data_IF_190943218652
#
_entry.id   IF_190943218652
#
_cell.length_a   1.000
_cell.length_b   1.000
_cell.length_c   1.000
_cell.angle_alpha   90.00
_cell.angle_beta   90.00
_cell.angle_gamma   90.00
#
_symmetry.space_group_name_H-M   'P 1'
#
loop_
_entity.id
_entity.type
_entity.pdbx_description
1 polymer ?
#
# COMPACT_ATOMS: atom_id res chain seq x y z
N UNK A 1 -7.60 -18.11 14.70
CA UNK A 1 -7.29 -17.14 14.27
C UNK A 1 -7.32 -17.75 12.68
N UNK A 2 -8.10 -16.91 11.67
CA UNK A 2 -8.36 -17.33 10.81
C UNK A 2 -7.39 -17.77 9.64
N UNK A 3 -7.29 -18.48 8.33
CA UNK A 3 -6.64 -18.65 7.18
C UNK A 3 -5.56 -17.77 7.18
N UNK A 4 -5.96 -16.60 6.98
CA UNK A 4 -5.41 -15.37 6.18
C UNK A 4 -4.16 -15.09 6.63
N UNK A 5 -3.65 -15.07 8.02
CA UNK A 5 -2.01 -15.23 8.23
C UNK A 5 -1.32 -15.79 7.76
N UNK A 6 -1.44 -17.12 7.16
CA UNK A 6 -0.70 -17.80 5.90
C UNK A 6 -0.86 -17.21 4.73
N UNK A 7 -0.98 -16.29 4.33
CA UNK A 7 -1.11 -15.11 3.27
C UNK A 7 0.06 -14.03 3.43
N UNK A 8 0.93 -14.43 4.88
CA UNK A 8 1.61 -13.20 5.00
C UNK A 8 2.64 -12.06 4.26
N UNK A 9 3.26 -13.38 2.99
CA UNK A 9 4.00 -12.64 1.65
C UNK A 9 3.20 -12.26 1.09
N UNK A 10 1.69 -12.35 0.62
CA UNK A 10 1.38 -12.02 0.01
C UNK A 10 0.74 -9.96 0.62
N UNK A 11 0.19 -10.36 1.64
CA UNK A 11 0.18 -9.37 2.99
C UNK A 11 1.45 -8.46 3.37
N UNK A 12 2.53 -8.74 3.11
CA UNK A 12 3.41 -8.12 3.15
C UNK A 12 3.68 -7.26 1.66
N UNK A 13 3.51 -8.27 0.41
CA UNK A 13 3.77 -7.60 -0.98
C UNK A 13 2.47 -6.26 -1.75
N UNK A 14 1.45 -6.44 -1.16
CA UNK A 14 0.20 -5.69 -1.09
C UNK A 14 0.41 -4.21 -0.46
N UNK A 15 0.42 -4.00 1.05
CA UNK A 15 1.13 -2.79 1.55
C UNK A 15 1.79 -2.10 1.50
N UNK A 16 2.87 -3.38 1.26
CA UNK A 16 4.30 -2.52 1.07
C UNK A 16 3.93 -1.64 -0.55
N UNK A 17 3.52 -2.66 -1.33
CA UNK A 17 3.66 -1.78 -3.04
C UNK A 17 2.71 -0.51 -3.18
N UNK A 18 1.55 -0.30 -2.06
CA UNK A 18 0.64 0.60 -1.62
C UNK A 18 0.94 1.67 -0.98
N UNK A 19 1.75 1.16 0.20
CA UNK A 19 3.11 2.57 0.72
C UNK A 19 4.09 3.19 -0.39
N UNK A 20 4.32 2.36 -1.02
CA UNK A 20 5.24 2.89 -2.00
C UNK A 20 5.27 3.88 -3.17
N UNK A 21 3.81 2.89 -3.86
CA UNK A 21 3.00 3.43 -4.57
C UNK A 21 2.88 4.92 -3.82
N UNK A 22 2.11 5.65 -2.77
CA UNK A 22 1.89 6.29 -2.45
C UNK A 22 3.04 7.20 -1.69
N UNK A 23 3.76 6.70 -1.95
CA UNK A 23 5.11 7.28 -1.19
C UNK A 23 5.71 8.43 -2.54
N UNK A 24 5.81 7.51 -3.36
CA UNK A 24 6.63 7.66 -4.44
C UNK A 24 5.87 9.11 -5.17
N UNK A 25 4.57 8.93 -5.26
CA UNK A 25 3.37 10.35 -5.19
C UNK A 25 4.06 11.43 -4.61
N UNK A 26 3.61 11.48 -3.46
CA UNK A 26 3.99 12.07 -2.54
C UNK A 26 6.17 12.86 -3.10
N UNK A 27 6.85 12.18 -3.11
CA UNK A 27 8.28 13.00 -3.09
C UNK A 27 7.97 13.07 -5.11
N UNK A 28 7.70 12.52 -5.78
CA UNK A 28 7.36 12.81 -6.96
C UNK A 28 6.57 14.62 -7.07
N UNK A 29 5.82 14.61 -6.44
CA UNK A 29 5.01 16.37 -6.59
C UNK A 29 6.05 16.83 -5.89
N UNK A 30 7.05 16.87 -4.71
CA UNK A 30 7.79 17.45 -4.32
C UNK A 30 8.89 17.98 -4.91
N UNK A 31 9.49 17.18 -5.94
CA UNK A 31 10.14 17.47 -6.94
C UNK A 31 9.80 18.28 -8.24
N UNK A 32 8.67 18.08 -8.39
CA UNK A 32 7.95 18.48 -9.19
C UNK A 32 7.52 20.12 -9.39
N UNK A 33 6.87 20.32 -7.89
CA UNK A 33 6.89 21.96 -7.42
C UNK A 33 8.03 22.50 -7.99
N UNK A 34 9.30 22.41 -7.87
CA UNK A 34 10.34 23.11 -8.42
C UNK A 34 10.89 24.17 -7.55
N UNK A 35 10.25 24.15 -6.51
CA UNK A 35 11.04 24.95 -5.24
C UNK A 35 11.61 24.57 -4.57
N UNK A 36 12.51 23.58 -4.62
CA UNK A 36 13.71 22.87 -4.04
C UNK A 36 14.86 22.93 -4.62
N UNK A 37 15.93 24.30 -3.33
CA UNK A 37 17.36 23.80 -4.51
C UNK A 37 17.85 22.11 -4.80
N UNK A 38 18.71 22.38 -6.14
CA UNK A 38 19.49 21.36 -6.36
C UNK A 38 20.25 20.83 -5.34
N UNK A 39 20.37 20.64 -4.58
CA UNK A 39 20.72 20.24 -3.35
C UNK A 39 19.85 19.31 -2.36
N UNK A 40 19.09 19.92 -2.55
CA UNK A 40 17.83 19.26 -1.80
C UNK A 40 16.96 18.50 -2.64
N UNK A 41 16.89 18.61 -3.87
CA UNK A 41 16.51 17.97 -4.77
C UNK A 41 17.17 16.40 -5.09
N UNK A 42 18.31 16.68 -4.86
CA UNK A 42 19.42 15.80 -5.21
C UNK A 42 19.57 14.26 -3.27
N UNK A 43 19.07 15.22 -2.60
CA UNK A 43 18.74 14.66 -1.23
C UNK A 43 17.34 13.86 -1.29
N UNK A 44 16.35 14.41 -1.61
CA UNK A 44 14.66 13.66 -1.86
C UNK A 44 15.37 12.51 -3.10
N UNK A 45 16.13 12.61 -3.99
CA UNK A 45 16.07 11.45 -4.91
C UNK A 45 17.31 10.26 -4.30
N UNK A 46 17.96 11.06 -3.52
CA UNK A 46 19.00 9.69 -2.48
C UNK A 46 17.76 9.07 -1.38
N UNK A 47 16.69 9.71 -1.15
CA UNK A 47 15.94 9.21 0.00
C UNK A 47 14.75 8.22 -0.50
N UNK A 48 14.67 8.28 -1.66
CA UNK A 48 13.91 7.60 -2.73
C UNK A 48 14.42 6.18 -2.72
N UNK A 49 15.46 6.21 -2.17
CA UNK A 49 16.36 4.43 -2.49
C UNK A 49 15.29 3.74 -1.11
N UNK A 50 15.15 4.30 0.15
CA UNK A 50 13.64 3.63 0.58
C UNK A 50 12.54 3.31 0.02
N UNK A 51 12.15 3.54 -0.89
CA UNK A 51 10.86 3.24 -1.20
C UNK A 51 11.06 1.66 -2.16
N UNK A 52 12.22 1.87 -3.31
CA UNK A 52 13.09 0.39 -3.73
C UNK A 52 13.15 -0.42 -2.53
N UNK A 53 13.84 -0.04 -1.67
CA UNK A 53 13.88 -1.35 -0.61
C UNK A 53 12.71 -1.73 -0.19
N UNK A 54 11.90 -0.96 0.07
CA UNK A 54 10.26 -1.71 0.57
C UNK A 54 9.63 -2.54 -0.67
N UNK A 55 10.13 -2.13 -1.49
CA UNK A 55 9.24 -2.35 -3.06
C UNK A 55 9.70 -4.05 -3.24
N UNK A 56 11.27 -3.86 -2.95
CA UNK A 56 12.52 -5.20 -3.13
C UNK A 56 12.01 -6.46 -2.17
N UNK A 57 11.44 -5.57 -1.11
CA UNK A 57 11.49 -6.72 0.00
C UNK A 57 9.79 -7.11 -0.45
N UNK A 58 8.76 -6.57 -0.41
CA UNK A 58 7.59 -6.92 -0.93
C UNK A 58 7.56 -7.72 -2.64
N UNK A 59 8.34 -7.42 -3.36
CA UNK A 59 8.63 -8.83 -4.37
C UNK A 59 9.25 -9.92 -3.57
N UNK A 60 10.26 -10.18 -2.56
CA UNK A 60 11.01 -11.38 -2.61
C UNK A 60 9.99 -11.68 -1.72
N UNK A 61 8.71 -11.03 -0.78
CA UNK A 61 8.02 -11.99 0.21
C UNK A 61 6.98 -12.85 -0.46
N UNK A 62 6.50 -12.09 -2.12
CA UNK A 62 5.78 -12.62 -3.36
C UNK A 62 6.36 -13.62 -3.46
N UNK A 63 7.42 -13.71 -4.02
CA UNK A 63 7.85 -15.35 -4.45
C UNK A 63 8.03 -16.21 -3.28
N UNK A 64 8.27 -15.86 -2.11
CA UNK A 64 8.18 -17.45 -1.09
C UNK A 64 6.73 -17.34 -0.78
N UNK A 65 5.81 -16.82 -1.50
CA UNK A 65 4.12 -17.55 -1.75
C UNK A 65 4.25 -18.62 -2.73
N UNK A 66 5.06 -18.36 -3.82
CA UNK A 66 5.08 -19.14 -5.01
C UNK A 66 5.92 -20.17 -3.90
N UNK A 67 5.47 -22.16 -4.83
CA UNK A 67 6.10 -22.79 -4.19
C UNK A 67 7.02 -23.65 -4.94
N UNK A 68 7.17 -22.79 -6.02
CA UNK A 68 8.31 -22.82 -6.93
C UNK A 68 8.97 -21.38 -7.50
N UNK A 69 9.69 -21.12 -6.78
CA UNK A 69 10.18 -19.61 -6.99
C UNK A 69 10.81 -19.28 -8.54
N UNK A 70 11.43 -20.52 -8.67
CA UNK A 70 11.93 -20.46 -10.07
C UNK A 70 10.80 -20.18 -11.31
N UNK A 71 9.93 -20.51 -11.36
CA UNK A 71 8.27 -20.32 -11.97
C UNK A 71 7.77 -18.97 -11.85
N UNK A 72 8.17 -17.89 -10.92
CA UNK A 72 7.79 -16.41 -10.70
C UNK A 72 8.01 -16.30 -12.38
N UNK A 73 8.89 -16.16 -13.37
CA UNK A 73 8.81 -15.59 -14.39
C UNK A 73 7.56 -16.51 -15.29
N UNK A 74 6.63 -17.51 -15.03
CA UNK A 74 5.90 -17.95 -15.67
C UNK A 74 4.33 -17.13 -15.75
N UNK A 75 4.82 -16.48 -14.34
CA UNK A 75 3.47 -15.65 -14.43
C UNK A 75 3.05 -14.13 -15.01
N UNK A 76 4.29 -14.00 -15.76
CA UNK A 76 4.20 -13.06 -17.22
C UNK A 76 3.68 -13.86 -18.47
N UNK A 77 2.97 -15.32 -18.37
CA UNK A 77 2.88 -15.59 -20.15
C UNK A 77 1.41 -15.35 -20.04
N UNK A 78 0.70 -14.54 -19.12
CA UNK A 78 -0.51 -14.46 -19.40
C UNK A 78 -0.88 -12.76 -18.92
N UNK A 79 0.24 -12.65 -19.24
CA UNK A 79 -0.49 -10.73 -19.50
C UNK A 79 -1.40 -10.41 -20.28
N UNK A 80 -2.55 -9.61 -19.82
CA UNK A 80 -3.45 -9.61 -20.68
C UNK A 80 -5.09 -10.61 -20.81
N UNK A 81 -4.12 -11.16 -20.30
CA UNK A 81 -5.67 -12.46 -19.71
C UNK A 81 -5.97 -12.82 -18.26
N UNK A 82 -4.77 -12.90 -17.27
CA UNK A 82 -4.90 -13.13 -15.96
C UNK A 82 -4.88 -11.70 -15.09
N UNK A 83 -5.58 -11.79 -14.29
CA UNK A 83 -5.64 -10.54 -13.07
C UNK A 83 -4.49 -10.43 -12.23
N UNK A 84 -3.79 -11.99 -12.29
CA UNK A 84 -2.42 -11.74 -11.19
C UNK A 84 -1.00 -11.69 -12.13
N UNK A 85 -1.46 -12.03 -13.55
CA UNK A 85 -0.23 -11.73 -14.62
C UNK A 85 -0.14 -10.52 -14.54
N UNK A 86 -1.49 -9.69 -15.02
CA UNK A 86 -1.34 -7.87 -14.98
C UNK A 86 -0.90 -7.34 -13.71
N UNK A 87 -0.87 -7.95 -12.20
CA UNK A 87 -0.84 -7.25 -10.99
C UNK A 87 1.48 -7.21 -11.01
N UNK A 88 1.98 -8.51 -11.49
CA UNK A 88 2.70 -8.75 -11.47
C UNK A 88 3.56 -7.88 -12.38
N UNK A 89 3.23 -7.88 -13.78
CA UNK A 89 3.79 -7.29 -14.84
C UNK A 89 3.60 -5.47 -14.86
N UNK A 90 2.43 -5.30 -14.19
CA UNK A 90 2.53 -3.63 -13.73
C UNK A 90 3.44 -3.61 -12.67
N UNK A 91 3.46 -4.26 -11.51
CA UNK A 91 4.48 -3.62 -10.19
C UNK A 91 5.55 -3.87 -10.69
N UNK A 92 6.21 -4.91 -11.79
CA UNK A 92 7.26 -5.06 -12.06
C UNK A 92 8.12 -3.75 -13.29
N UNK A 93 6.59 -3.00 -13.89
CA UNK A 93 7.00 -2.16 -14.79
C UNK A 93 7.36 -1.17 -13.59
N UNK A 94 6.81 -0.60 -12.61
CA UNK A 94 6.72 0.46 -11.96
C UNK A 94 7.88 0.20 -11.02
N UNK A 95 8.27 -1.27 -10.67
CA UNK A 95 9.94 -1.20 -9.50
C UNK A 95 10.65 -0.72 -10.76
N UNK A 96 10.98 -1.21 -11.85
CA UNK A 96 11.73 -1.27 -13.58
C UNK A 96 12.05 0.36 -13.95
N UNK A 97 11.00 1.13 -14.15
CA UNK A 97 10.83 2.47 -14.73
C UNK A 97 11.37 3.61 -13.40
N UNK A 98 10.54 3.05 -12.37
CA UNK A 98 11.03 3.80 -11.43
C UNK A 98 11.96 3.91 -10.76
N UNK A 99 12.95 2.57 -10.28
CA UNK A 99 14.11 2.52 -10.07
C UNK A 99 15.22 2.93 -10.86
N UNK A 100 15.20 2.31 -12.40
CA UNK A 100 16.02 3.12 -13.03
C UNK A 100 16.05 4.41 -13.65
N UNK A 101 14.92 5.01 -13.05
CA UNK A 101 14.95 6.40 -13.40
C UNK A 101 15.44 6.79 -12.57
N UNK A 102 15.45 6.37 -11.17
CA UNK A 102 16.07 7.43 -9.79
C UNK A 102 17.31 6.66 -9.82
N UNK A 103 17.83 5.80 -10.86
CA UNK A 103 19.13 5.54 -10.53
C UNK A 103 19.74 6.63 -11.76
N UNK A 104 19.52 6.56 -12.62
CA UNK A 104 19.62 7.58 -13.77
C UNK A 104 19.89 9.15 -12.89
N UNK A 105 18.59 9.78 -12.23
CA UNK A 105 18.44 11.15 -12.25
C UNK A 105 19.79 10.67 -10.65
N UNK A 106 20.08 9.88 -9.64
CA UNK A 106 21.05 9.75 -8.96
C UNK A 106 22.27 10.05 -9.64
N UNK A 107 22.70 9.66 -10.86
CA UNK A 107 23.88 9.82 -11.24
C UNK A 107 23.93 11.18 -12.51
N UNK A 108 22.99 11.83 -12.52
CA UNK A 108 22.59 13.05 -12.47
C UNK A 108 22.84 13.44 -14.45
N UNK A 109 22.41 11.71 -15.06
CA UNK A 109 22.02 11.57 -16.15
C UNK A 109 20.82 12.05 -17.28
N UNK A 110 19.68 12.46 -16.27
CA UNK A 110 18.58 12.90 -17.02
C UNK A 110 18.27 14.30 -16.99
N UNK A 111 17.85 14.92 -17.82
CA UNK A 111 17.96 16.18 -18.31
C UNK A 111 16.38 16.36 -17.70
N UNK A 112 16.24 17.89 -17.43
CA UNK A 112 14.78 18.37 -16.93
C UNK A 112 13.78 17.93 -17.07
N UNK A 113 13.71 17.70 -18.66
CA UNK A 113 12.23 17.67 -18.77
C UNK A 113 12.42 15.50 -18.44
N UNK A 114 13.56 14.63 -19.04
CA UNK A 114 13.54 13.55 -18.98
C UNK A 114 13.18 13.31 -17.24
N UNK A 115 13.49 13.93 -16.49
CA UNK A 115 13.41 13.76 -15.50
C UNK A 115 11.28 13.96 -14.81
N UNK A 116 11.02 14.99 -15.33
CA UNK A 116 9.78 15.25 -15.33
C UNK A 116 8.91 14.64 -15.82
N UNK A 117 9.00 14.15 -17.03
CA UNK A 117 8.24 12.79 -17.49
C UNK A 117 8.63 11.74 -16.77
N UNK A 118 9.76 10.98 -16.42
CA UNK A 118 9.56 9.94 -15.54
C UNK A 118 9.08 9.61 -14.10
N UNK A 119 8.94 11.28 -13.66
CA UNK A 119 8.14 11.17 -12.45
C UNK A 119 6.97 11.10 -12.32
N UNK A 120 6.38 11.43 -13.49
CA UNK A 120 5.05 11.87 -14.21
C UNK A 120 4.48 10.22 -14.64
N UNK A 121 5.35 9.57 -15.41
CA UNK A 121 5.03 8.33 -15.84
C UNK A 121 5.02 7.62 -14.70
N UNK A 122 6.15 7.21 -13.86
CA UNK A 122 6.40 6.54 -12.80
C UNK A 122 5.40 6.45 -11.70
N UNK A 123 4.44 7.87 -11.40
CA UNK A 123 2.95 8.22 -10.93
C UNK A 123 2.29 7.03 -10.94
N UNK A 124 1.89 7.11 -12.31
CA UNK A 124 0.36 6.79 -13.29
C UNK A 124 0.66 5.13 -13.33
N UNK A 125 2.19 4.92 -13.51
CA UNK A 125 2.65 3.22 -13.18
C UNK A 125 2.31 2.71 -11.24
N UNK A 126 2.66 3.46 -11.01
CA UNK A 126 2.21 3.24 -9.09
C UNK A 126 0.74 2.98 -8.99
N UNK A 127 -0.26 3.91 -9.19
CA UNK A 127 -1.62 4.07 -9.34
C UNK A 127 -2.14 3.05 -10.14
N UNK A 128 -1.70 2.53 -11.47
CA UNK A 128 -1.58 1.44 -12.48
C UNK A 128 -1.26 0.09 -11.52
N UNK A 129 -0.64 0.05 -10.99
CA UNK A 129 0.06 -1.39 -9.77
C UNK A 129 -0.87 -1.65 -8.46
N UNK A 130 -1.91 -0.39 -8.66
CA UNK A 130 -2.56 -0.73 -7.04
C UNK A 130 -3.73 -0.73 -7.86
N UNK A 131 -4.27 -0.37 -8.96
CA UNK A 131 -5.50 -0.52 -9.59
C UNK A 131 -5.61 -2.59 -9.71
N UNK A 132 -4.26 -2.88 -10.47
CA UNK A 132 -4.09 -4.44 -10.68
C UNK A 132 -4.04 -4.75 -9.43
N UNK A 133 -3.22 -4.70 -8.31
CA UNK A 133 -3.74 -5.74 -6.94
C UNK A 133 -5.37 -5.72 -6.84
N UNK A 134 -6.32 -4.39 -6.68
CA UNK A 134 -7.30 -4.54 -7.12
C UNK A 134 -8.13 -5.53 -7.45
N UNK A 135 -7.72 -5.81 -8.66
CA UNK A 135 -8.60 -6.76 -9.64
C UNK A 135 -8.35 -7.88 -9.71
N UNK A 136 -7.38 -8.14 -9.20
CA UNK A 136 -6.62 -9.76 -8.66
C UNK A 136 -7.99 -10.13 -7.93
N UNK A 137 -8.33 -9.10 -6.97
CA UNK A 137 -9.70 -10.09 -5.86
C UNK A 137 -10.79 -9.81 -6.41
N UNK A 138 -11.19 -8.28 -6.60
CA UNK A 138 -12.60 -7.57 -7.09
C UNK A 138 -12.75 -8.23 -8.53
N UNK A 139 -12.21 -9.36 -9.21
CA UNK A 139 -12.82 -9.70 -10.52
C UNK A 139 -13.00 -11.33 -9.95
N UNK A 140 -12.81 -11.87 -9.31
CA UNK A 140 -13.22 -13.18 -8.20
C UNK A 140 -14.97 -12.97 -7.91
N UNK A 141 -15.84 -13.29 -9.14
CA UNK A 141 -17.08 -13.33 -8.45
C UNK A 141 -17.60 -14.21 -7.80
N UNK A 142 -17.12 -15.52 -7.73
CA UNK A 142 -17.44 -16.87 -6.65
C UNK A 142 -16.73 -16.56 -5.51
N UNK A 143 -16.05 -15.28 -4.95
CA UNK A 143 -15.75 -15.17 -3.68
C UNK A 143 -16.27 -13.85 -3.61
N UNK A 144 -17.83 -13.89 -2.98
CA UNK A 144 -18.61 -12.68 -2.59
C UNK A 144 -17.62 -11.25 -1.37
N UNK A 145 -16.81 -12.45 -0.70
CA UNK A 145 -16.40 -11.10 0.20
C UNK A 145 -15.10 -10.49 -0.38
N UNK A 146 -14.47 -10.80 -1.36
CA UNK A 146 -13.80 -9.96 -2.47
C UNK A 146 -14.42 -9.39 -3.17
N UNK A 147 -15.36 -9.65 -3.86
CA UNK A 147 -15.98 -9.37 -5.58
C UNK A 147 -17.25 -8.04 -4.74
N UNK A 148 -16.33 -7.09 -4.02
CA UNK A 148 -16.82 -6.23 -3.33
C UNK A 148 -16.41 -4.81 -3.37
N UNK A 149 -17.63 -3.75 -3.33
CA UNK A 149 -16.64 -2.45 -3.18
C UNK A 149 -15.35 -2.32 -2.21
N UNK A 150 -16.36 -2.79 -0.90
CA UNK A 150 -14.65 -3.03 0.30
C UNK A 150 -13.09 -3.22 -0.35
N UNK A 151 -12.91 -3.60 -1.43
CA UNK A 151 -11.98 -4.41 -1.86
C UNK A 151 -11.37 -3.18 -2.63
N UNK A 152 -11.51 -2.32 -3.59
CA UNK A 152 -10.97 -1.24 -3.87
C UNK A 152 -10.79 -0.31 -2.78
N UNK A 153 -11.84 -0.05 -2.05
CA UNK A 153 -11.37 1.12 -1.11
C UNK A 153 -10.43 0.68 -0.08
N UNK A 154 -10.45 -0.46 0.24
CA UNK A 154 -9.48 -0.81 1.22
C UNK A 154 -7.83 -0.80 0.85
N UNK A 155 -7.80 -0.91 -0.47
CA UNK A 155 -6.21 -1.14 -0.94
C UNK A 155 -6.11 0.47 -1.11
N UNK A 156 -6.93 1.37 -1.78
CA UNK A 156 -6.56 3.14 -2.07
C UNK A 156 -6.42 3.58 -0.87
N UNK A 157 -7.29 3.14 0.37
CA UNK A 157 -6.92 3.47 1.62
C UNK A 157 -5.73 3.64 2.29
N UNK A 158 -5.40 2.27 2.24
CA UNK A 158 -3.85 2.01 2.61
C UNK A 158 -2.66 2.70 2.16
N UNK A 159 -2.81 3.09 0.28
CA UNK A 159 -1.91 3.69 -0.06
C UNK A 159 -2.37 5.06 0.31
N UNK A 160 -3.13 5.78 0.90
CA UNK A 160 -3.75 7.40 1.28
C UNK A 160 -3.27 7.98 3.03
N UNK A 161 -3.29 6.50 3.34
CA UNK A 161 -2.37 6.30 4.84
C UNK A 161 -1.30 6.37 5.09
N UNK A 162 -0.91 5.24 4.05
CA UNK A 162 0.85 4.94 4.17
C UNK A 162 1.77 5.71 3.39
N UNK A 163 0.82 6.05 2.10
CA UNK A 163 1.96 6.82 0.76
C UNK A 163 2.16 8.16 1.96
N UNK A 164 1.33 8.87 2.47
CA UNK A 164 1.73 10.22 2.50
C UNK A 164 3.08 10.18 3.61
N UNK A 165 2.62 9.23 4.75
CA UNK A 165 3.49 9.75 5.99
C UNK A 165 4.82 8.60 5.70
N UNK A 166 5.14 7.61 4.34
CA UNK A 166 6.07 7.32 4.15
C UNK A 166 7.04 8.69 3.19
N UNK A 167 6.06 8.93 2.77
CA UNK A 167 6.57 10.21 2.18
C UNK A 167 7.38 11.38 2.47
N UNK A 168 6.53 11.84 3.62
CA UNK A 168 6.51 12.68 4.67
C UNK A 168 7.95 12.30 5.64
N UNK A 169 8.17 11.47 6.29
CA UNK A 169 9.19 10.60 6.82
C UNK A 169 10.64 10.42 5.93
N UNK A 170 10.40 10.22 4.29
CA UNK A 170 11.39 10.69 3.70
C UNK A 170 11.95 11.94 2.92
N UNK A 171 10.72 12.99 2.97
CA UNK A 171 11.64 14.39 2.92
C UNK A 171 11.64 14.96 4.45
N UNK A 172 11.76 14.62 5.66
CA UNK A 172 12.19 15.04 6.95
C UNK A 172 13.46 14.34 6.85
N UNK A 173 13.83 12.85 6.44
CA UNK A 173 15.35 12.14 5.94
C UNK A 173 16.03 13.33 5.34
N UNK A 174 15.63 14.13 4.04
CA UNK A 174 16.26 14.63 3.29
C UNK A 174 16.48 16.21 3.80
N UNK A 175 16.11 15.97 4.63
CA UNK A 175 15.82 17.86 5.39
C UNK A 175 15.01 18.51 4.53
N UNK A 176 14.08 18.28 4.45
CA UNK A 176 12.73 19.35 3.51
C UNK A 176 11.47 19.51 4.00
N UNK A 177 11.69 20.61 5.03
CA UNK A 177 10.12 20.95 6.06
C UNK A 177 9.65 21.59 5.64
N UNK A 178 8.00 22.09 5.84
CA UNK A 178 7.48 22.99 5.17
C UNK A 178 6.30 22.40 3.88
N UNK A 179 6.44 22.11 3.00
CA UNK A 179 6.03 21.67 1.60
C UNK A 179 4.66 21.05 2.13
N UNK A 180 4.38 20.43 2.71
CA UNK A 180 3.30 19.19 3.07
C UNK A 180 2.79 19.21 4.49
N UNK A 181 3.63 19.56 5.36
CA UNK A 181 3.31 19.47 6.95
C UNK A 181 2.28 19.64 7.36
N UNK A 182 0.39 20.11 6.47
CA UNK A 182 -0.55 20.26 6.70
C UNK A 182 -1.37 19.30 5.95
N UNK A 183 -0.88 19.16 4.75
CA UNK A 183 -2.19 18.16 3.66
C UNK A 183 -1.67 16.58 3.77
N UNK A 184 -0.94 16.44 3.96
CA UNK A 184 0.23 15.31 3.95
C UNK A 184 -0.80 14.48 5.10
N UNK A 185 -0.45 15.02 6.55
CA UNK A 185 -1.33 14.68 7.59
C UNK A 185 -2.92 14.26 7.62
N UNK A 186 -3.56 15.29 6.71
CA UNK A 186 -4.81 15.58 6.87
C UNK A 186 -5.30 14.44 5.90
N UNK A 187 -4.49 14.05 4.68
CA UNK A 187 -4.94 12.83 3.61
C UNK A 187 -4.94 11.51 4.50
N UNK A 188 -3.78 11.48 5.45
CA UNK A 188 -3.76 10.46 6.24
C UNK A 188 -5.11 10.45 7.15
N UNK A 189 -5.32 11.07 7.89
CA UNK A 189 -6.33 11.44 8.29
C UNK A 189 -7.48 10.97 7.93
N UNK A 190 -8.11 11.56 6.92
CA UNK A 190 -9.19 11.32 6.39
C UNK A 190 -9.20 9.62 5.73
N UNK A 191 -8.30 9.32 5.18
CA UNK A 191 -8.17 7.59 5.31
C UNK A 191 -8.30 7.11 6.29
N UNK A 192 -8.16 7.05 7.38
CA UNK A 192 -8.08 6.63 9.15
C UNK A 192 -9.55 6.11 9.23
N UNK A 193 -10.57 7.91 9.03
CA UNK A 193 -11.82 8.24 9.18
C UNK A 193 -12.94 7.17 8.32
N UNK A 194 -12.44 7.47 7.06
CA UNK A 194 -13.01 6.52 6.05
C UNK A 194 -12.97 5.14 6.20
N UNK A 195 -11.50 4.59 6.47
CA UNK A 195 -11.42 3.38 6.32
C UNK A 195 -12.09 2.84 8.00
N UNK A 196 -12.42 4.02 8.75
CA UNK A 196 -13.37 3.14 10.19
C UNK A 196 -14.52 3.22 9.64
N UNK A 197 -15.40 3.58 8.96
CA UNK A 197 -16.63 3.83 8.17
C UNK A 197 -16.77 2.36 7.62
N UNK A 198 -15.21 2.01 6.41
CA UNK A 198 -15.89 0.75 5.66
C UNK A 198 -15.50 -0.54 6.63
N UNK A 199 -14.61 -0.27 7.57
CA UNK A 199 -14.48 -1.75 8.54
C UNK A 199 -15.93 -1.72 9.22
N UNK A 200 -16.58 -0.66 9.45
CA UNK A 200 -17.80 -1.17 9.90
C UNK A 200 -18.99 -1.60 9.41
N UNK A 201 -19.18 -0.80 7.91
CA UNK A 201 -19.97 -1.38 7.04
C UNK A 201 -19.80 -2.63 6.54
N UNK A 202 -18.55 -3.24 6.44
CA UNK A 202 -18.44 -4.15 5.81
C UNK A 202 -18.48 -5.02 7.04
N UNK A 203 -17.96 -5.15 8.17
CA UNK A 203 -18.67 -5.84 9.42
C UNK A 203 -20.04 -5.92 9.43
N UNK A 204 -21.10 -5.24 9.28
CA UNK A 204 -22.53 -4.89 8.91
C UNK A 204 -23.10 -6.02 7.27
N UNK A 205 -22.22 -6.00 6.22
CA UNK A 205 -22.32 -6.68 5.26
C UNK A 205 -21.94 -8.52 5.19
N UNK A 206 -20.62 -8.80 6.14
CA UNK A 206 -20.68 -10.27 6.30
C UNK A 206 -21.63 -10.62 7.05
N UNK A 207 -22.32 -9.74 7.36
CA UNK A 207 -23.25 -11.25 8.72
C UNK A 207 -24.25 -11.54 7.37
N UNK A 208 -24.47 -10.31 6.67
CA UNK A 208 -25.63 -10.84 5.05
C UNK A 208 -25.16 -11.85 4.36
N UNK A 209 -23.82 -12.27 4.20
CA UNK A 209 -22.89 -13.30 3.29
C UNK A 209 -23.08 -14.57 3.82
N UNK A 210 -23.41 -15.36 3.47
CA UNK A 210 -23.82 -16.88 4.00
C UNK A 210 -24.10 -17.60 2.11
N UNK A 211 -23.83 -18.87 2.64
CA UNK A 211 -23.70 -19.89 1.66
C UNK A 211 -24.42 -21.08 2.72
N UNK A 212 -25.00 -21.64 1.98
CA UNK A 212 -25.54 -22.90 2.33
C UNK A 212 -24.95 -23.75 3.83
N UNK A 213 -23.50 -23.77 3.66
CA UNK A 213 -22.71 -24.62 4.91
C UNK A 213 -22.07 -23.50 5.84
N UNK A 214 -21.60 -22.20 5.12
CA UNK A 214 -21.08 -21.59 5.86
C UNK A 214 -21.40 -19.84 5.94
N UNK A 215 -21.42 -19.03 7.11
CA UNK A 215 -21.35 -17.15 6.85
C UNK A 215 -20.10 -16.89 7.14
N UNK A 216 -20.05 -15.71 6.19
CA UNK A 216 -19.13 -15.03 5.72
C UNK A 216 -18.26 -14.51 7.03
N UNK A 217 -18.93 -14.10 8.37
CA UNK A 217 -18.79 -13.81 9.71
C UNK A 217 -18.10 -14.64 10.57
N UNK A 218 -18.61 -16.39 10.25
CA UNK A 218 -17.17 -17.14 11.06
C UNK A 218 -16.35 -17.39 10.20
N UNK A 219 -15.81 -16.99 9.20
CA UNK A 219 -14.73 -17.25 8.54
C UNK A 219 -13.58 -16.36 9.25
N UNK A 220 -13.70 -14.98 9.88
CA UNK A 220 -13.09 -14.72 11.07
C UNK A 220 -13.86 -13.80 12.26
N UNK A 221 -13.82 -14.95 13.10
CA UNK A 221 -14.73 -14.53 14.62
C UNK A 221 -14.09 -13.57 15.27
N UNK A 222 -12.87 -12.94 14.66
CA UNK A 222 -12.40 -12.24 15.69
C UNK A 222 -12.59 -10.46 14.79
N UNK A 223 -13.04 -10.83 13.86
CA UNK A 223 -13.28 -9.41 12.69
C UNK A 223 -13.30 -7.98 13.43
N UNK A 224 -14.18 -7.95 14.46
CA UNK A 224 -14.50 -6.80 15.42
C UNK A 224 -12.98 -6.22 15.93
N UNK A 225 -12.53 -7.15 16.97
CA UNK A 225 -11.45 -7.04 17.54
C UNK A 225 -10.45 -6.56 17.10
N UNK A 226 -9.92 -7.53 15.89
CA UNK A 226 -8.62 -7.20 14.57
C UNK A 226 -9.05 -6.11 14.29
N UNK A 227 -10.01 -5.08 13.57
CA UNK A 227 -10.89 -4.38 13.04
C UNK A 227 -10.04 -3.16 13.83
N UNK A 228 -10.60 -3.33 15.81
CA UNK A 228 -10.41 -2.17 16.40
C UNK A 228 -9.17 -2.15 16.60
N UNK A 229 -8.02 -3.18 16.99
CA UNK A 229 -6.82 -3.17 16.80
C UNK A 229 -6.23 -2.21 15.52
N UNK A 230 -6.22 -3.23 14.29
CA UNK A 230 -6.03 -1.74 13.39
C UNK A 230 -6.29 -0.17 13.73
N UNK A 231 -7.25 -0.20 13.95
CA UNK A 231 -7.82 1.47 13.80
C UNK A 231 -6.97 1.89 15.33
N UNK A 232 -6.55 1.35 16.17
CA UNK A 232 -6.16 2.11 17.21
C UNK A 232 -4.90 1.95 16.69
N UNK A 233 -3.86 0.65 16.30
CA UNK A 233 -2.48 1.27 15.67
C UNK A 233 -2.42 2.28 14.96
N UNK A 234 -3.43 2.62 13.78
CA UNK A 234 -3.49 3.67 12.68
C UNK A 234 -3.47 5.13 13.52
N UNK A 235 -4.32 5.22 14.44
CA UNK A 235 -4.70 6.48 15.14
C UNK A 235 -3.05 6.37 16.15
N UNK A 236 -2.87 5.83 16.87
CA UNK A 236 -1.58 5.89 17.48
C UNK A 236 -0.70 6.31 16.64
N UNK A 237 -0.05 6.02 15.70
CA UNK A 237 0.70 6.22 14.55
C UNK A 237 0.57 7.13 14.00
N UNK A 238 -0.73 7.63 14.04
CA UNK A 238 -1.05 9.11 13.05
C UNK A 238 -1.22 10.63 14.25
N UNK A 239 -1.22 9.69 15.62
CA UNK A 239 -1.30 10.62 16.85
C UNK A 239 0.18 11.31 17.24
N UNK A 240 1.52 10.19 16.60
CA UNK A 240 2.50 10.53 17.16
C UNK A 240 3.36 10.91 15.82
N UNK A 241 2.99 10.97 14.71
CA UNK A 241 3.30 11.57 13.71
C UNK A 241 2.85 13.34 13.79
N UNK A 242 0.97 13.65 14.23
CA UNK A 242 0.52 14.81 14.51
C UNK A 242 0.72 15.89 15.58
N UNK A 243 0.99 14.84 16.60
CA UNK A 243 0.92 15.92 17.60
C UNK A 243 2.04 16.49 18.06
N UNK A 244 3.45 16.34 17.63
CA UNK A 244 4.54 17.67 17.25
C UNK A 244 4.36 18.43 16.69
N UNK A 245 3.30 18.11 15.48
CA UNK A 245 3.38 19.89 14.32
C UNK A 245 2.16 20.73 15.41
N UNK A 246 1.31 20.09 15.93
CA UNK A 246 0.22 20.81 17.14
C UNK A 246 1.51 21.69 18.14
N UNK A 247 2.07 21.54 18.48
CA UNK A 247 2.65 22.29 19.02
C UNK A 247 3.57 23.04 18.77
N UNK A 248 3.81 23.16 17.18
CA UNK A 248 4.56 23.74 16.73
C UNK A 248 6.57 23.46 16.14
N UNK A 249 6.17 21.91 16.28
CA UNK A 249 7.64 21.26 16.09
C UNK A 249 7.82 20.22 14.89
N UNK A 250 8.71 19.98 14.42
CA UNK A 250 8.59 18.96 13.51
C UNK A 250 9.01 17.86 13.66
N UNK A 251 8.28 17.10 13.29
CA UNK A 251 8.33 15.47 14.35
C UNK A 251 9.60 14.64 13.80
N UNK A 252 10.58 14.30 14.47
CA UNK A 252 11.83 13.93 15.12
C UNK A 252 11.90 12.53 13.88
N UNK A 253 12.65 12.25 12.92
CA UNK A 253 12.69 10.88 12.04
C UNK A 253 12.61 9.69 13.04
N UNK A 254 13.14 9.65 14.34
CA UNK A 254 13.06 8.52 14.78
C UNK A 254 11.26 8.06 15.21
N UNK A 255 10.80 9.38 15.89
CA UNK A 255 9.35 9.17 15.95
C UNK A 255 8.47 8.77 14.17
N UNK A 256 8.76 9.53 13.25
CA UNK A 256 8.34 9.40 12.80
C UNK A 256 8.62 7.62 11.62
N UNK A 257 9.66 7.28 12.17
CA UNK A 257 9.78 5.85 11.83
C UNK A 257 9.41 4.73 12.53
N UNK A 258 8.83 5.54 13.95
CA UNK A 258 7.72 4.25 14.97
C UNK A 258 6.80 4.43 14.53
N UNK A 259 6.24 6.04 14.30
CA UNK A 259 4.52 6.19 13.21
C UNK A 259 4.76 5.24 11.80
N UNK A 260 5.40 5.54 11.09
CA UNK A 260 5.30 4.14 9.90
C UNK A 260 5.35 2.39 10.27
N UNK A 261 6.19 2.38 11.39
CA UNK A 261 5.92 0.71 11.88
C UNK A 261 4.73 0.47 12.35
N UNK A 262 4.18 0.89 13.15
CA UNK A 262 3.10 1.24 13.83
C UNK A 262 1.43 1.22 12.54
N UNK A 263 1.90 2.36 11.74
CA UNK A 263 1.03 2.00 10.58
C UNK A 263 0.72 0.50 9.73
N UNK A 264 2.10 0.28 9.55
CA UNK A 264 2.48 -1.30 8.54
C UNK A 264 1.83 -2.19 9.42
N UNK A 265 2.20 -2.40 10.79
CA UNK A 265 1.53 -3.07 11.87
C UNK A 265 0.03 -3.47 11.85
N UNK A 266 -1.03 -2.11 12.00
CA UNK A 266 -2.00 -1.53 11.82
C UNK A 266 -2.70 -2.56 10.46
N UNK A 267 -2.04 -1.88 9.13
CA UNK A 267 -2.13 -2.26 7.62
C UNK A 267 -2.47 -4.00 7.67
N UNK A 268 -0.97 -4.30 8.22
CA UNK A 268 -1.10 -5.46 7.94
C UNK A 268 -2.02 -6.24 8.79
N UNK A 269 -2.76 -6.24 9.66
CA UNK A 269 -3.64 -6.30 10.42
C UNK A 269 -5.40 -6.83 9.65
N UNK A 270 -5.50 -5.58 9.15
CA UNK A 270 -6.71 -5.30 8.21
C UNK A 270 -6.26 -6.47 6.98
N UNK A 271 -5.30 -6.37 6.12
CA UNK A 271 -4.80 -7.20 5.11
C UNK A 271 -4.73 -8.63 5.27
N UNK A 272 -4.65 -8.99 6.61
CA UNK A 272 -4.65 -10.60 7.27
C UNK A 272 -5.99 -11.24 7.42
N UNK A 273 -6.77 -10.24 8.02
CA UNK A 273 -8.14 -10.08 7.58
C UNK A 273 -8.74 -10.17 6.47
N UNK A 274 -9.07 -9.28 5.31
CA UNK A 274 -8.60 -9.17 4.14
C UNK A 274 -8.86 -10.71 3.49
N UNK A 275 -7.58 -11.68 3.58
CA UNK A 275 -7.61 -12.86 3.06
C UNK A 275 -7.72 -13.90 3.74
N UNK A 276 -8.10 -13.53 5.29
CA UNK A 276 -9.00 -14.83 5.96
C UNK A 276 -10.42 -14.79 5.40
N UNK A 277 -10.85 -13.82 4.93
CA UNK A 277 -12.23 -13.61 4.24
C UNK A 277 -12.37 -14.02 3.10
N UNK A 278 -11.98 -14.54 2.75
CA UNK A 278 -11.74 -15.70 1.02
C UNK A 278 -13.21 -17.14 1.54
N UNK A 279 -14.13 -16.68 0.95
CA UNK A 279 -15.20 -17.52 0.67
C UNK A 279 -15.24 -17.96 -0.64
N UNK A 280 -15.34 -19.30 -0.74
CA UNK A 280 -15.96 -19.54 -1.81
C UNK A 280 -17.10 -20.15 -2.44
N UNK A 281 -18.27 -19.94 -2.83
CA UNK A 281 -19.34 -20.05 -3.23
C UNK A 281 -19.52 -21.82 -3.10
N UNK A 282 -18.90 -22.11 -3.76
CA UNK A 282 -18.81 -23.63 -5.41
C UNK A 282 -18.44 -24.47 -4.03
N UNK A 283 -17.91 -24.24 -2.52
CA UNK A 283 -17.62 -25.19 -1.61
C UNK A 283 -19.14 -25.91 -1.46
N UNK A 284 -19.81 -25.68 -1.55
CA UNK A 284 -21.29 -25.92 -1.29
C UNK A 284 -21.96 -27.06 -1.89
N UNK A 285 -21.51 -27.61 -3.33
CA UNK A 285 -21.70 -28.48 -4.03
C UNK A 285 -21.06 -29.56 -4.05
N UNK A 286 -19.87 -29.44 -2.90
CA UNK A 286 -19.18 -30.69 -3.58
C UNK A 286 -18.72 -31.41 -1.76
N UNK A 287 -19.75 -31.20 -1.04
CA UNK A 287 -19.94 -32.32 0.39
C UNK A 287 -21.11 -32.53 -0.08
#
# INVERSE_FOLDING_TARGET
MGSGWHEWPLMIFTVFGQCVAGGFIVLALALLKGDLRAEAQQRVIACMFGLWVLMGIGFIASMLHLGSPMRAFNSLNRVGASALSNEIASGSIFFAVGGIGWLLAMLKKLSPALRTLWLIVAMVLGVIFVWMMVRVYNSIDTVPTWYSIWTPMGFFLTMFMGGPLLGYLLLSLAGVDGWAMRLLPAISVLALVVSGVVSVMQGAELATIHSSVQQAAALVPDYGALMSWRIVLLAVALCLWIAPQLKGYQPAVPLLSVSFILLLAGELIGRGVFYGLHMTVGMAVAS
#
